data_IF_266624806202
#
_entry.id   IF_266624806202
#
_cell.length_a   1.000
_cell.length_b   1.000
_cell.length_c   1.000
_cell.angle_alpha   90.00
_cell.angle_beta   90.00
_cell.angle_gamma   90.00
#
_symmetry.space_group_name_H-M   'P 1'
#
loop_
_entity.id
_entity.type
_entity.pdbx_description
1 polymer ?
#
# COMPACT_ATOMS: atom_id res chain seq x y z
N UNK A 1 10.54 4.49 -6.62
CA UNK A 1 9.70 3.88 -5.88
C UNK A 1 8.41 4.13 -7.69
N UNK A 2 8.69 2.61 -7.99
CA UNK A 2 8.07 2.59 -9.68
C UNK A 2 6.57 2.08 -9.09
N UNK A 3 6.12 1.04 -8.40
CA UNK A 3 4.68 0.77 -8.14
C UNK A 3 4.59 0.53 -7.05
N UNK A 4 2.98 0.67 -6.57
CA UNK A 4 2.46 0.57 -5.26
C UNK A 4 1.19 -0.22 -5.17
N UNK A 5 0.96 -1.54 -5.13
CA UNK A 5 -0.33 -2.36 -5.41
C UNK A 5 -0.91 -3.20 -4.28
N UNK A 6 -2.45 -2.72 -3.93
CA UNK A 6 -2.84 -3.72 -3.11
C UNK A 6 -3.73 -4.48 -3.38
N UNK A 7 -3.55 -5.68 -2.64
CA UNK A 7 -3.97 -7.05 -2.98
C UNK A 7 -4.94 -7.65 -1.95
N UNK A 8 -6.05 -8.14 -2.27
CA UNK A 8 -6.96 -8.77 -1.55
C UNK A 8 -6.05 -10.32 -1.48
N UNK A 9 -6.31 -11.35 -1.01
CA UNK A 9 -6.37 -12.76 -0.49
C UNK A 9 -7.38 -13.09 -0.35
N UNK A 10 -7.84 -13.75 -2.14
CA UNK A 10 -9.06 -14.50 -1.78
C UNK A 10 -8.47 -15.99 -1.38
N UNK A 11 -9.70 -16.76 -0.54
CA UNK A 11 -8.96 -18.10 -0.06
C UNK A 11 -9.28 -19.39 -1.36
N UNK A 12 -10.38 -18.94 -2.33
CA UNK A 12 -10.46 -19.70 -2.93
C UNK A 12 -9.76 -19.29 -4.52
N UNK A 13 -9.53 -17.80 -4.63
CA UNK A 13 -8.85 -17.59 -5.80
C UNK A 13 -7.74 -17.16 -6.05
N UNK A 14 -7.17 -17.11 -4.59
CA UNK A 14 -5.99 -16.02 -4.38
C UNK A 14 -5.89 -15.28 -4.66
N UNK A 15 -4.61 -14.25 -5.05
CA UNK A 15 -4.61 -12.72 -5.16
C UNK A 15 -4.85 -12.17 -5.95
N UNK A 16 -5.86 -11.54 -5.56
CA UNK A 16 -6.85 -10.13 -6.65
C UNK A 16 -6.05 -9.15 -6.31
N UNK A 17 -4.98 -8.23 -6.95
CA UNK A 17 -4.99 -6.66 -7.09
C UNK A 17 -6.35 -5.88 -7.03
N UNK A 18 -6.58 -5.35 -6.59
CA UNK A 18 -7.50 -4.54 -6.14
C UNK A 18 -6.85 -3.14 -6.80
N UNK A 19 -5.72 -2.45 -6.58
CA UNK A 19 -5.48 -0.94 -7.44
C UNK A 19 -4.15 -0.87 -7.66
N UNK A 20 -3.67 -0.11 -8.64
CA UNK A 20 -2.22 -0.57 -8.97
C UNK A 20 -2.32 1.42 -9.09
N UNK A 21 -0.76 2.08 -8.55
CA UNK A 21 -0.61 3.49 -9.15
C UNK A 21 1.20 3.32 -9.02
N UNK A 22 1.40 4.16 -9.99
CA UNK A 22 0.55 4.57 -11.21
C UNK A 22 -0.06 3.94 -12.24
N UNK A 23 -1.68 3.85 -12.22
CA UNK A 23 -2.63 3.46 -13.20
C UNK A 23 -2.08 2.43 -14.21
N UNK A 24 -0.96 3.30 -15.24
CA UNK A 24 -0.48 2.98 -16.49
C UNK A 24 0.44 1.88 -16.08
N UNK A 25 0.90 0.86 -15.45
CA UNK A 25 1.43 -0.37 -15.18
C UNK A 25 0.81 -1.39 -15.18
N UNK A 26 1.48 -2.02 -15.69
CA UNK A 26 1.28 -3.49 -15.40
C UNK A 26 1.82 -4.24 -14.79
N UNK A 27 0.30 -5.10 -14.20
CA UNK A 27 0.80 -6.02 -12.74
C UNK A 27 1.67 -6.87 -13.15
N UNK A 28 2.33 -7.11 -11.91
CA UNK A 28 3.05 -8.18 -11.72
C UNK A 28 2.30 -9.68 -11.93
N UNK A 29 3.14 -10.93 -12.80
CA UNK A 29 2.02 -11.89 -12.93
C UNK A 29 1.76 -12.41 -11.62
N UNK A 30 0.72 -13.09 -11.72
CA UNK A 30 -0.22 -13.55 -10.06
C UNK A 30 0.80 -14.59 -9.80
N UNK A 31 1.88 -15.49 -10.34
CA UNK A 31 3.14 -16.49 -9.80
C UNK A 31 3.70 -15.18 -8.79
N UNK A 32 4.18 -13.95 -8.72
CA UNK A 32 5.06 -12.86 -8.11
C UNK A 32 4.03 -13.20 -6.95
N UNK A 33 2.64 -12.62 -6.79
CA UNK A 33 2.00 -11.97 -6.01
C UNK A 33 1.56 -13.60 -4.94
N UNK A 34 1.58 -14.72 -5.58
CA UNK A 34 1.69 -16.12 -4.77
C UNK A 34 2.69 -16.13 -3.51
N UNK A 35 4.08 -16.01 -4.48
CA UNK A 35 5.79 -15.65 -3.69
C UNK A 35 5.49 -14.87 -2.89
N UNK A 36 4.63 -13.54 -2.61
CA UNK A 36 5.18 -12.64 -2.01
C UNK A 36 3.83 -13.22 -0.54
N UNK A 37 2.76 -13.50 -0.91
CA UNK A 37 2.31 -14.86 0.04
C UNK A 37 3.13 -15.27 1.04
N UNK A 38 3.15 -16.30 -0.08
CA UNK A 38 4.48 -17.51 1.18
C UNK A 38 5.11 -16.96 1.40
N UNK A 39 6.08 -15.79 1.57
CA UNK A 39 7.18 -15.28 2.52
C UNK A 39 6.31 -14.51 3.75
N UNK A 40 4.76 -14.04 3.52
CA UNK A 40 4.32 -13.92 4.96
C UNK A 40 3.68 -14.98 5.38
N UNK A 41 3.36 -16.37 5.18
CA UNK A 41 2.99 -17.41 5.55
C UNK A 41 3.98 -17.92 6.65
N UNK A 42 5.39 -17.79 5.80
CA UNK A 42 6.58 -18.35 6.39
C UNK A 42 7.23 -17.34 7.26
N UNK A 43 6.72 -16.68 7.33
CA UNK A 43 7.42 -15.29 8.34
C UNK A 43 6.31 -14.95 9.40
N UNK A 44 5.82 -15.19 9.92
CA UNK A 44 4.27 -15.08 10.82
C UNK A 44 4.78 -14.15 11.87
N UNK A 45 5.98 -14.26 12.31
CA UNK A 45 6.47 -12.71 13.10
C UNK A 45 6.71 -11.59 12.56
N UNK A 46 6.69 -11.56 11.11
CA UNK A 46 7.38 -9.98 10.59
C UNK A 46 6.41 -9.84 9.17
N UNK A 47 4.96 -8.73 9.99
CA UNK A 47 4.11 -8.43 8.98
C UNK A 47 5.22 -7.82 7.20
N UNK A 48 6.32 -7.26 7.49
CA UNK A 48 7.53 -6.81 6.41
C UNK A 48 8.21 -8.17 5.81
N UNK A 49 7.91 -8.31 4.53
CA UNK A 49 8.70 -8.97 3.87
C UNK A 49 9.76 -7.95 2.92
N UNK A 50 10.89 -8.41 2.65
CA UNK A 50 11.65 -7.63 1.56
C UNK A 50 12.50 -8.87 0.37
N UNK A 51 12.05 -8.55 -0.61
CA UNK A 51 12.35 -9.75 -1.66
C UNK A 51 13.25 -9.12 -2.80
N UNK A 52 14.48 -9.96 -2.34
CA UNK A 52 15.70 -8.93 -3.73
C UNK A 52 15.22 -10.34 -4.42
N UNK A 53 15.27 -10.07 -6.28
CA UNK A 53 15.24 -11.18 -7.21
C UNK A 53 14.20 -11.91 -7.55
N UNK A 54 12.96 -11.61 -7.55
CA UNK A 54 11.67 -12.21 -7.29
C UNK A 54 11.05 -11.60 -8.90
N UNK A 55 11.29 -10.69 -8.95
CA UNK A 55 11.09 -9.86 -10.38
C UNK A 55 12.39 -10.06 -11.78
N UNK A 56 12.23 -10.25 -12.58
CA UNK A 56 12.98 -10.07 -13.95
C UNK A 56 13.70 -9.40 -13.99
N UNK A 57 13.83 -8.33 -13.22
CA UNK A 57 14.66 -6.73 -13.48
C UNK A 57 15.04 -6.88 -12.52
N UNK A 58 16.80 -7.39 -12.41
CA UNK A 58 17.42 -7.43 -11.29
C UNK A 58 17.80 -5.95 -10.10
N UNK A 59 17.46 -4.88 -10.66
CA UNK A 59 17.33 -3.48 -10.29
C UNK A 59 15.89 -3.03 -9.53
N UNK A 60 14.98 -3.82 -9.22
CA UNK A 60 14.07 -4.27 -8.82
C UNK A 60 14.35 -4.57 -6.87
N UNK A 61 13.64 -4.04 -5.87
CA UNK A 61 13.04 -4.88 -4.74
C UNK A 61 11.69 -4.58 -4.69
N UNK A 62 10.93 -5.71 -4.05
CA UNK A 62 10.12 -6.15 -3.84
C UNK A 62 9.83 -5.64 -2.16
N UNK A 63 8.99 -4.55 -1.32
CA UNK A 63 8.48 -4.39 -0.17
C UNK A 63 7.23 -5.54 0.19
N UNK A 64 6.84 -6.37 1.09
CA UNK A 64 5.41 -5.96 1.17
C UNK A 64 4.69 -6.25 2.57
N UNK A 65 3.80 -5.25 3.02
CA UNK A 65 3.07 -5.61 4.28
C UNK A 65 2.08 -6.44 4.50
N UNK A 66 1.33 -7.27 5.01
CA UNK A 66 0.49 -7.94 5.27
C UNK A 66 -0.18 -7.49 6.29
N UNK A 67 -1.85 -7.39 6.32
CA UNK A 67 -2.73 -6.88 7.18
C UNK A 67 -4.41 -7.45 7.34
N UNK A 68 -4.56 -7.99 7.99
CA UNK A 68 -6.00 -7.95 8.06
C UNK A 68 -7.45 -7.14 8.53
N UNK A 69 -8.25 -6.87 7.62
CA UNK A 69 -8.80 -5.61 8.03
C UNK A 69 -10.39 -6.49 7.53
N UNK A 70 -11.32 -6.59 8.62
CA UNK A 70 -12.94 -7.05 8.49
C UNK A 70 -12.80 -8.74 8.16
N UNK A 71 -12.15 -8.87 8.65
CA UNK A 71 -12.01 -10.43 8.51
C UNK A 71 -11.31 -11.11 7.11
N UNK A 72 -10.84 -10.31 6.43
CA UNK A 72 -10.03 -10.44 5.25
C UNK A 72 -8.51 -9.79 5.03
N UNK A 73 -8.21 -10.63 4.35
CA UNK A 73 -6.05 -10.53 4.31
C UNK A 73 -6.21 -9.81 3.32
N UNK A 74 -5.45 -8.69 3.34
CA UNK A 74 -4.68 -7.68 2.47
C UNK A 74 -3.10 -7.92 2.31
N UNK A 75 -2.99 -7.58 1.32
CA UNK A 75 -1.44 -6.65 1.54
C UNK A 75 -0.93 -6.12 0.42
N UNK A 76 -0.19 -4.82 0.68
CA UNK A 76 0.38 -4.15 0.26
C UNK A 76 1.67 -4.45 -0.34
N UNK A 77 2.09 -4.13 -1.67
CA UNK A 77 3.31 -4.48 -1.77
C UNK A 77 3.79 -3.53 -2.85
N UNK A 78 4.67 -2.56 -2.83
CA UNK A 78 5.80 -1.76 -3.16
C UNK A 78 6.62 -2.17 -4.15
N UNK A 79 6.99 -1.80 -5.48
CA UNK A 79 8.31 -2.04 -6.48
C UNK A 79 8.72 -0.94 -5.89
N UNK A 80 10.33 -1.03 -6.35
CA UNK A 80 11.28 0.17 -6.00
C UNK A 80 12.40 0.05 -6.72
N UNK A 81 13.10 0.65 -7.96
CA UNK A 81 14.23 0.61 -8.56
C UNK A 81 15.31 1.38 -7.61
N UNK A 82 15.66 0.21 -6.57
CA UNK A 82 17.25 0.53 -6.19
C UNK A 82 18.07 -0.72 -5.47
N UNK A 83 19.17 -0.13 -5.85
CA UNK A 83 19.88 -1.83 -4.85
C UNK A 83 20.43 -1.22 -3.43
N UNK A 84 19.63 -0.36 -3.00
CA UNK A 84 19.70 -0.46 -1.33
C UNK A 84 18.88 -1.17 -0.38
N UNK A 85 18.97 -1.46 0.67
CA UNK A 85 17.74 -2.38 1.41
C UNK A 85 16.53 -1.13 1.63
N UNK A 86 15.33 -1.57 1.59
CA UNK A 86 14.53 -0.50 1.70
C UNK A 86 13.87 -0.77 2.70
N UNK A 87 14.55 -1.44 3.83
CA UNK A 87 14.40 -1.70 5.47
C UNK A 87 14.97 -0.17 6.42
N UNK A 88 16.29 0.29 5.56
CA UNK A 88 16.81 1.40 5.85
C UNK A 88 15.74 2.97 5.31
N UNK A 89 14.98 2.59 4.23
CA UNK A 89 14.11 3.64 3.63
C UNK A 89 13.03 4.04 4.25
N UNK A 90 11.79 2.89 4.81
CA UNK A 90 10.28 2.65 5.41
C UNK A 90 10.45 1.89 6.46
N UNK A 91 9.92 1.86 7.39
CA UNK A 91 9.49 1.25 8.64
C UNK A 91 8.36 0.30 8.49
N UNK A 92 8.04 -0.99 8.22
CA UNK A 92 6.87 -1.78 8.72
C UNK A 92 5.92 -0.99 9.93
N UNK A 93 6.27 -0.10 10.76
CA UNK A 93 5.22 0.55 11.33
C UNK A 93 4.78 1.59 10.02
N UNK A 94 5.35 2.17 9.54
CA UNK A 94 4.62 2.94 8.53
C UNK A 94 4.05 2.71 7.71
N UNK A 95 4.62 1.37 7.14
CA UNK A 95 3.68 0.88 5.74
C UNK A 95 2.50 -0.14 6.05
N UNK A 96 2.20 -0.29 7.47
CA UNK A 96 1.20 -0.81 8.33
C UNK A 96 0.01 -0.13 8.15
N UNK A 97 0.80 1.15 9.01
CA UNK A 97 -0.25 2.76 9.14
C UNK A 97 -1.10 2.73 7.62
N UNK A 98 0.28 3.43 6.66
CA UNK A 98 -0.82 3.43 5.46
C UNK A 98 -1.79 2.41 4.96
N UNK A 99 -1.35 1.29 4.65
CA UNK A 99 -2.36 0.32 4.42
C UNK A 99 -3.78 0.06 5.10
N UNK A 100 -3.32 0.29 6.22
CA UNK A 100 -4.62 0.21 7.26
C UNK A 100 -5.97 1.49 6.93
N UNK A 101 -5.31 2.61 6.41
CA UNK A 101 -5.92 3.53 6.06
C UNK A 101 -6.20 3.50 4.75
N UNK A 102 -5.63 2.78 3.98
CA UNK A 102 -6.09 2.45 2.61
C UNK A 102 -7.41 1.66 2.66
N UNK A 103 -7.34 0.67 3.74
CA UNK A 103 -8.47 -0.55 3.95
C UNK A 103 -9.88 0.28 4.32
N UNK A 104 -9.39 1.06 4.95
CA UNK A 104 -10.55 1.87 6.02
C UNK A 104 -11.52 3.12 4.45
N UNK A 105 -10.70 3.18 3.17
CA UNK A 105 -11.28 3.85 2.39
C UNK A 105 -11.42 3.25 0.90
N UNK A 106 -11.16 1.60 1.05
CA UNK A 106 -11.54 0.97 0.23
C UNK A 106 -12.43 0.60 -0.95
N UNK A 107 -13.70 0.82 0.03
CA UNK A 107 -15.46 0.80 -0.46
C UNK A 107 -15.39 2.36 -0.88
N UNK A 108 -15.01 3.20 -0.85
CA UNK A 108 -15.10 4.95 -0.91
C UNK A 108 -14.78 5.23 -2.32
N UNK A 109 -15.75 6.21 -2.97
CA UNK A 109 -14.71 6.85 -3.76
C UNK A 109 -13.35 7.85 -3.94
N UNK A 110 -13.07 7.97 -3.06
CA UNK A 110 -11.33 8.68 -2.56
C UNK A 110 -10.18 7.59 -2.22
N UNK A 111 -10.78 6.25 -2.18
CA UNK A 111 -9.76 5.00 -2.29
C UNK A 111 -8.43 5.59 -3.21
N UNK A 112 -8.76 6.02 -4.80
CA UNK A 112 -7.76 5.48 -5.67
C UNK A 112 -7.39 7.40 -5.25
N UNK A 113 -7.90 8.22 -5.45
CA UNK A 113 -6.60 9.71 -4.65
C UNK A 113 -5.67 9.35 -3.53
N UNK A 114 -6.45 8.35 -2.38
CA UNK A 114 -5.77 8.27 -1.23
C UNK A 114 -4.44 7.27 -1.33
N UNK A 115 -4.82 6.02 -2.53
CA UNK A 115 -3.84 5.91 -2.96
C UNK A 115 -2.37 6.72 -3.93
N UNK A 116 -2.95 7.32 -5.05
CA UNK A 116 -1.94 8.62 -5.55
C UNK A 116 -1.15 8.99 -4.06
N UNK A 117 -1.74 9.74 -3.44
CA UNK A 117 -1.15 10.52 -2.06
C UNK A 117 -0.30 9.93 -1.64
N UNK A 118 -0.77 8.67 -1.13
CA UNK A 118 0.02 7.51 -0.68
C UNK A 118 1.70 7.09 -1.65
N UNK A 119 1.24 6.47 -2.65
CA UNK A 119 2.18 6.78 -3.97
C UNK A 119 3.17 7.71 -3.65
N UNK A 120 2.92 9.31 -3.93
CA UNK A 120 3.64 10.28 -4.18
C UNK A 120 4.74 10.62 -2.72
N UNK A 121 4.06 10.00 -1.58
CA UNK A 121 4.20 10.31 0.09
C UNK A 121 5.48 9.10 -0.03
N UNK A 122 5.02 8.28 0.07
CA UNK A 122 6.26 7.04 -0.26
C UNK A 122 7.02 7.32 -0.98
N UNK A 123 7.04 7.82 -2.27
CA UNK A 123 8.25 8.10 -3.36
C UNK A 123 8.97 9.66 -2.88
N UNK A 124 8.48 10.35 -2.11
CA UNK A 124 8.82 11.52 -2.03
C UNK A 124 10.02 10.88 -0.31
N UNK A 125 8.96 10.46 0.17
CA UNK A 125 10.05 9.92 1.83
C UNK A 125 11.32 9.40 1.06
N UNK A 126 11.36 8.43 0.56
CA UNK A 126 12.57 7.61 -0.26
C UNK A 126 13.66 8.79 -0.57
N UNK A 127 13.49 9.98 -0.25
CA UNK A 127 14.25 10.69 -0.26
C UNK A 127 14.68 12.22 0.74
N UNK A 128 14.30 11.77 1.59
CA UNK A 128 14.06 12.93 2.93
C UNK A 128 14.36 12.05 4.18
N UNK A 129 15.60 12.61 4.79
CA UNK A 129 15.91 11.74 6.33
C UNK A 129 14.84 11.87 7.23
N UNK A 130 14.46 10.78 8.15
CA UNK A 130 13.42 10.52 8.87
C UNK A 130 13.57 11.22 10.19
N UNK A 131 12.17 11.51 11.06
CA UNK A 131 11.72 11.60 12.49
C UNK A 131 10.19 11.53 12.78
N UNK A 132 9.64 12.53 12.17
CA UNK A 132 8.14 12.77 11.97
C UNK A 132 7.18 12.24 11.67
N UNK A 133 7.43 11.02 10.62
CA UNK A 133 6.75 10.39 9.58
C UNK A 133 5.35 9.87 9.42
N UNK A 134 5.07 9.28 10.74
CA UNK A 134 3.88 8.48 11.15
C UNK A 134 2.82 9.84 11.98
N UNK A 135 3.41 10.84 12.30
CA UNK A 135 1.94 11.63 12.35
C UNK A 135 2.00 12.25 11.37
N UNK A 136 2.84 12.79 10.28
CA UNK A 136 2.88 13.46 8.65
C UNK A 136 2.06 12.48 8.25
N UNK A 137 2.06 11.11 7.93
CA UNK A 137 1.35 10.15 7.29
C UNK A 137 -0.42 10.36 7.82
N UNK A 138 -0.46 9.97 9.04
CA UNK A 138 -1.65 10.15 9.95
C UNK A 138 -2.24 11.48 10.01
N UNK A 139 -1.76 12.69 9.57
CA UNK A 139 -2.00 13.69 9.38
C UNK A 139 -2.63 14.21 8.13
N UNK A 140 -1.86 13.98 7.12
CA UNK A 140 -2.46 13.75 5.83
C UNK A 140 -3.59 12.74 5.35
N UNK A 141 -3.73 11.89 5.88
CA UNK A 141 -4.83 11.03 5.77
C UNK A 141 -5.83 11.22 6.44
N UNK A 142 -5.87 11.46 8.10
CA UNK A 142 -6.77 12.28 8.44
C UNK A 142 -7.75 13.35 7.98
N UNK A 143 -6.54 14.20 7.27
CA UNK A 143 -6.86 15.85 6.64
C UNK A 143 -8.00 14.73 5.24
N UNK A 144 -7.43 14.01 4.53
CA UNK A 144 -8.24 13.55 3.30
C UNK A 144 -9.53 13.09 3.77
N UNK A 145 -9.50 12.02 5.00
CA UNK A 145 -11.03 11.51 5.15
C UNK A 145 -11.43 12.58 5.89
N UNK A 146 -11.23 13.65 6.73
CA UNK A 146 -12.37 14.78 6.86
C UNK A 146 -12.65 15.95 5.78
N UNK A 147 -11.75 16.19 4.66
CA UNK A 147 -12.25 16.42 3.54
C UNK A 147 -13.03 15.58 2.84
N UNK A 148 -13.19 14.19 2.76
CA UNK A 148 -14.20 13.59 2.41
C UNK A 148 -15.39 13.32 3.00
N UNK A 149 -15.35 13.22 4.59
CA UNK A 149 -16.27 13.17 5.07
C UNK A 149 -17.52 14.41 4.81
N UNK A 150 -16.45 15.86 5.28
CA UNK A 150 -16.96 17.28 4.44
C UNK A 150 -17.71 17.14 3.22
N UNK A 151 -17.09 16.70 2.64
CA UNK A 151 -17.98 16.84 0.89
C UNK A 151 -19.10 15.88 0.86
N UNK A 152 -19.16 14.83 1.57
CA UNK A 152 -19.98 13.70 1.25
C UNK A 152 -21.23 14.12 2.20
N UNK A 153 -21.12 15.13 3.19
CA UNK A 153 -22.58 15.73 4.47
C UNK A 153 -23.02 16.99 3.37
N UNK A 154 -22.07 17.38 2.52
CA UNK A 154 -22.29 18.78 1.81
C UNK A 154 -23.20 18.63 0.91
N UNK A 155 -23.21 17.13 -0.02
CA UNK A 155 -23.93 16.65 -1.22
C UNK A 155 -25.31 15.92 -0.81
N UNK A 156 -25.23 15.59 0.45
CA UNK A 156 -26.77 15.30 0.79
C UNK A 156 -27.94 16.30 1.39
N UNK A 157 -26.89 17.26 1.36
CA UNK A 157 -27.80 18.56 1.67
C UNK A 157 -28.34 19.78 0.78
N UNK A 158 -27.96 19.17 -0.77
CA UNK A 158 -28.83 19.64 -1.63
C UNK A 158 -29.40 19.05 -2.54
N UNK A 159 -30.26 18.36 -1.86
CA UNK A 159 -31.98 17.94 -2.42
C UNK A 159 -33.12 18.33 -1.60
N UNK A 160 -33.12 19.64 -1.94
CA UNK A 160 -34.44 20.20 -1.03
C UNK A 160 -35.15 21.13 -2.36
#
# INVERSE_FOLDING_TARGET
MEHLILIHWNKSTGPIPIIQYPPEGAYPSKDIFLKIWAQHELNKENNLIELDSILEDKDQSVISVIQEFEGEIYFLVLIIKTKSKVSDVITSDILAVITKNLLELINTNKFTRAVSEAFNTIKNYTKLEGQDLISFFQEKIKFTILQILRNGVITKKRVS
#
